data_IF_068768516391
#
_entry.id   IF_068768516391
#
_cell.length_a   1.000
_cell.length_b   1.000
_cell.length_c   1.000
_cell.angle_alpha   90.00
_cell.angle_beta   90.00
_cell.angle_gamma   90.00
#
_symmetry.space_group_name_H-M   'P 1'
#
loop_
_entity.id
_entity.type
_entity.pdbx_description
1 polymer ?
#
# COMPACT_ATOMS: atom_id res chain seq x y z
N UNK A 1 18.12 -5.89 -2.01
CA UNK A 1 17.00 -6.59 -1.06
C UNK A 1 15.55 -6.11 -1.43
N UNK A 2 15.24 -5.11 -1.78
CA UNK A 2 13.43 -4.48 -2.63
C UNK A 2 13.88 -4.29 -3.51
N UNK A 3 13.02 -5.26 -4.63
CA UNK A 3 12.65 -5.69 -5.54
C UNK A 3 12.19 -4.15 -6.62
N UNK A 4 10.65 -4.06 -5.76
CA UNK A 4 9.94 -2.87 -6.45
C UNK A 4 9.39 -1.93 -5.36
N UNK A 5 8.94 -0.67 -5.67
CA UNK A 5 7.99 -0.09 -4.92
C UNK A 5 6.89 0.09 -5.70
N UNK A 6 5.69 -0.80 -4.61
CA UNK A 6 4.35 -1.51 -5.29
C UNK A 6 3.23 -0.31 -4.97
N UNK A 7 3.06 -0.15 -3.69
CA UNK A 7 2.15 0.66 -3.22
C UNK A 7 2.81 1.84 -2.37
N UNK A 8 1.88 3.21 -2.53
CA UNK A 8 2.05 3.96 -1.62
C UNK A 8 0.89 4.04 -0.83
N UNK A 9 0.78 3.44 0.41
CA UNK A 9 -0.30 3.77 1.14
C UNK A 9 -0.44 4.90 2.23
N UNK A 10 -1.51 5.66 1.27
CA UNK A 10 -1.64 6.77 1.95
C UNK A 10 -2.80 7.25 2.59
N UNK A 11 -2.58 8.04 4.05
CA UNK A 11 -3.92 8.32 4.73
C UNK A 11 -4.88 9.52 4.23
N UNK A 12 -6.07 8.71 4.19
CA UNK A 12 -7.05 9.88 3.54
C UNK A 12 -8.35 10.33 4.24
N UNK A 13 -8.56 11.28 5.11
CA UNK A 13 -9.66 11.03 5.91
C UNK A 13 -11.10 11.15 5.20
N UNK A 14 -10.99 11.62 3.98
CA UNK A 14 -12.07 11.63 3.20
C UNK A 14 -12.01 11.06 1.79
N UNK A 15 -11.57 9.54 1.55
CA UNK A 15 -11.54 8.80 0.73
C UNK A 15 -12.13 9.27 -0.77
N UNK A 16 -13.54 9.55 -0.60
CA UNK A 16 -14.21 9.96 -1.63
C UNK A 16 -13.81 11.22 -2.08
N UNK A 17 -13.36 11.96 -1.21
CA UNK A 17 -12.91 13.60 -1.80
C UNK A 17 -11.58 13.40 -2.37
N UNK A 18 -10.23 12.33 -1.76
CA UNK A 18 -9.61 12.73 -2.41
C UNK A 18 -9.17 11.83 -3.92
N UNK A 19 -10.22 10.74 -4.17
CA UNK A 19 -10.11 10.38 -5.65
C UNK A 19 -10.57 11.41 -6.26
N UNK A 20 -11.57 12.11 -6.21
CA UNK A 20 -11.83 13.67 -6.99
C UNK A 20 -10.84 14.35 -6.98
N UNK A 21 -10.15 14.49 -6.31
CA UNK A 21 -8.64 15.40 -6.61
C UNK A 21 -7.89 15.04 -6.93
N UNK A 22 -7.68 13.68 -7.33
CA UNK A 22 -6.78 12.61 -7.98
C UNK A 22 -7.00 12.47 -9.84
N UNK A 23 -8.40 11.91 -9.79
CA UNK A 23 -8.99 12.23 -11.36
C UNK A 23 -8.88 13.60 -11.86
N UNK A 24 -9.82 14.29 -11.17
CA UNK A 24 -9.84 15.97 -11.39
C UNK A 24 -8.62 16.75 -12.10
N UNK A 25 -7.69 16.93 -11.01
CA UNK A 25 -6.70 17.85 -11.16
C UNK A 25 -5.77 17.20 -11.96
N UNK A 26 -5.24 15.76 -11.13
CA UNK A 26 -3.70 14.78 -11.88
C UNK A 26 -4.30 14.01 -12.52
N UNK A 27 -5.26 13.65 -13.20
CA UNK A 27 -5.61 12.88 -14.54
C UNK A 27 -5.35 11.43 -14.07
N UNK A 28 -5.90 10.87 -12.98
CA UNK A 28 -5.56 9.66 -12.12
C UNK A 28 -6.63 8.82 -12.57
N UNK A 29 -6.52 7.28 -12.60
CA UNK A 29 -7.44 6.43 -12.60
C UNK A 29 -7.87 5.32 -11.77
N UNK A 30 -8.99 5.49 -11.25
CA UNK A 30 -9.64 5.16 -10.35
C UNK A 30 -9.26 3.67 -10.39
N UNK A 31 -8.67 2.85 -10.19
CA UNK A 31 -8.56 1.54 -10.49
C UNK A 31 -9.48 0.53 -9.69
N UNK A 32 -9.84 0.84 -8.51
CA UNK A 32 -11.18 0.13 -7.25
C UNK A 32 -11.02 0.78 -6.05
N UNK A 33 -12.20 0.87 -5.79
CA UNK A 33 -12.80 1.11 -4.17
C UNK A 33 -13.38 0.36 -3.50
N UNK A 34 -13.31 -0.19 -2.60
CA UNK A 34 -13.39 -0.96 -1.48
C UNK A 34 -14.46 -0.56 0.09
N UNK A 35 -15.39 -0.95 0.69
CA UNK A 35 -16.12 -0.31 1.53
C UNK A 35 -16.30 -1.71 2.17
N UNK A 36 -15.08 -2.15 3.36
CA UNK A 36 -15.43 -2.98 3.93
C UNK A 36 -14.79 -3.07 5.52
N UNK A 37 -15.30 -3.41 6.81
CA UNK A 37 -14.85 -3.26 7.90
C UNK A 37 -14.43 -1.90 8.57
N UNK A 38 -16.20 -1.38 8.01
CA UNK A 38 -16.08 0.25 8.31
C UNK A 38 -15.28 1.29 8.10
N UNK A 39 -13.83 1.07 7.39
CA UNK A 39 -13.21 1.76 6.74
C UNK A 39 -13.58 1.38 4.79
N UNK A 40 -13.02 2.89 4.03
CA UNK A 40 -12.77 3.04 2.46
C UNK A 40 -11.56 2.91 2.35
N UNK A 41 -11.08 1.71 1.07
CA UNK A 41 -10.12 1.99 0.61
C UNK A 41 -9.93 2.34 -0.97
N UNK A 42 -9.30 2.65 -1.76
CA UNK A 42 -9.36 3.00 -3.31
C UNK A 42 -7.57 2.69 -3.75
N UNK A 43 -7.74 2.75 -4.58
CA UNK A 43 -6.36 2.49 -5.80
C UNK A 43 -6.51 3.54 -6.46
N UNK A 44 -5.39 4.00 -6.59
CA UNK A 44 -5.44 5.48 -7.70
C UNK A 44 -3.82 4.85 -8.82
N UNK A 45 -4.10 5.04 -10.07
CA UNK A 45 -2.93 4.89 -10.73
C UNK A 45 -2.65 6.34 -11.34
N UNK A 46 -1.42 6.77 -11.15
CA UNK A 46 -1.34 7.82 -11.46
C UNK A 46 0.03 7.82 -12.99
N UNK A 47 0.74 6.88 -12.96
CA UNK A 47 1.61 6.86 -13.95
C UNK A 47 1.69 5.63 -14.72
N UNK A 48 1.62 5.07 -15.50
CA UNK A 48 1.53 3.59 -16.13
C UNK A 48 2.32 2.73 -15.38
N UNK A 49 3.45 2.54 -15.19
CA UNK A 49 4.46 1.88 -14.64
C UNK A 49 5.00 2.17 -13.14
N UNK A 50 4.37 3.14 -12.73
CA UNK A 50 4.60 3.59 -11.35
C UNK A 50 4.07 2.81 -10.50
N UNK A 51 4.17 2.85 -9.00
CA UNK A 51 3.05 2.21 -7.71
C UNK A 51 1.78 2.86 -7.57
N UNK A 52 0.47 1.52 -7.05
CA UNK A 52 -0.49 2.34 -6.67
C UNK A 52 -0.21 3.39 -5.50
N UNK A 53 -1.19 4.12 -5.72
CA UNK A 53 -1.58 5.26 -4.77
C UNK A 53 -3.07 4.40 -3.50
N UNK A 54 -3.04 4.12 -2.71
CA UNK A 54 -3.79 3.42 -2.05
C UNK A 54 -3.70 4.65 -1.07
N UNK A 55 -5.41 4.97 -1.05
CA UNK A 55 -6.40 5.89 -0.48
C UNK A 55 -6.98 5.38 0.70
N UNK A 56 -7.00 4.79 2.14
CA UNK A 56 -6.92 4.49 3.13
C UNK A 56 -7.66 5.36 4.35
N UNK A 57 -8.80 5.42 4.20
CA UNK A 57 -9.52 5.93 5.26
C UNK A 57 -8.94 5.65 6.89
N UNK A 58 -8.97 4.62 7.38
CA UNK A 58 -8.47 3.35 8.85
C UNK A 58 -6.92 4.16 8.45
N UNK A 59 -6.32 4.82 7.94
CA UNK A 59 -5.17 5.45 8.10
C UNK A 59 -4.74 6.86 8.54
N UNK A 60 -4.13 6.86 10.02
CA UNK A 60 -4.25 8.45 10.32
C UNK A 60 -2.81 8.75 10.21
N UNK A 61 -2.83 10.34 10.55
CA UNK A 61 -1.63 10.99 10.16
C UNK A 61 -1.60 11.62 8.66
N UNK A 62 -0.69 11.87 8.31
CA UNK A 62 -0.10 12.54 6.95
C UNK A 62 0.88 11.77 6.37
N UNK A 63 1.53 11.01 6.91
CA UNK A 63 2.95 10.41 6.48
C UNK A 63 2.65 9.21 5.78
N UNK A 64 2.44 8.63 4.25
CA UNK A 64 2.61 7.66 3.75
C UNK A 64 3.26 6.60 3.81
N UNK A 65 3.15 5.25 4.06
CA UNK A 65 3.86 3.95 3.72
C UNK A 65 4.09 3.80 2.64
N UNK A 66 5.12 3.70 2.49
CA UNK A 66 6.30 3.24 0.81
C UNK A 66 6.36 1.68 0.93
N UNK A 67 5.40 0.81 0.32
CA UNK A 67 5.42 -0.68 0.35
C UNK A 67 6.00 -1.33 -0.82
N UNK A 68 7.16 -1.63 -0.14
CA UNK A 68 7.91 -2.40 -1.75
C UNK A 68 8.20 -4.13 -1.41
N UNK A 69 8.25 -4.42 -2.58
CA UNK A 69 8.76 -6.03 -2.88
C UNK A 69 9.70 -6.55 -2.52
N UNK A 70 9.47 -7.48 -1.93
CA UNK A 70 10.92 -8.82 -1.57
C UNK A 70 10.44 -9.91 -2.01
N UNK A 71 11.67 -10.41 -2.55
CA UNK A 71 11.56 -11.61 -2.85
C UNK A 71 11.80 -12.59 -2.28
N UNK A 72 12.22 -13.07 -0.91
CA UNK A 72 11.83 -13.91 0.16
C UNK A 72 11.74 -12.59 1.38
N UNK A 73 10.37 -12.59 2.02
CA UNK A 73 10.11 -12.18 3.04
C UNK A 73 10.94 -12.45 4.38
N UNK A 74 11.11 -13.75 4.58
CA UNK A 74 11.32 -13.78 5.75
C UNK A 74 13.54 -13.59 5.74
N UNK A 75 14.01 -13.16 4.96
CA UNK A 75 15.08 -13.34 4.69
C UNK A 75 15.45 -12.03 4.92
N UNK A 76 14.46 -10.85 4.66
CA UNK A 76 14.58 -9.91 4.50
C UNK A 76 14.19 -9.08 5.56
N UNK A 77 13.05 -9.74 6.23
CA UNK A 77 13.04 -9.24 7.84
C UNK A 77 13.73 -9.90 8.87
N UNK A 78 14.32 -11.16 8.55
CA UNK A 78 16.00 -11.42 9.34
C UNK A 78 17.25 -10.41 9.10
N UNK A 79 17.44 -10.12 8.06
CA UNK A 79 18.19 -8.55 7.44
C UNK A 79 17.65 -7.46 8.19
N UNK A 80 16.66 -7.12 8.30
CA UNK A 80 16.34 -5.90 9.01
C UNK A 80 16.16 -6.08 10.34
N UNK A 81 15.89 -6.87 11.06
CA UNK A 81 16.39 -7.07 12.85
C UNK A 81 17.66 -7.05 12.78
N UNK A 82 18.21 -8.31 12.13
CA UNK A 82 19.45 -8.24 12.47
C UNK A 82 20.68 -6.43 12.55
N UNK A 83 20.31 -5.85 11.63
CA UNK A 83 20.43 -4.27 12.01
C UNK A 83 19.85 -3.48 13.05
N UNK A 84 19.07 -3.89 13.70
CA UNK A 84 18.08 -3.72 14.84
C UNK A 84 17.03 -2.84 14.90
N UNK A 85 15.99 -3.14 13.07
CA UNK A 85 15.29 -2.61 13.13
C UNK A 85 14.10 -3.10 13.76
N UNK A 86 12.95 -2.44 14.52
CA UNK A 86 12.19 -2.83 14.90
C UNK A 86 10.67 -2.71 13.91
N UNK A 87 10.17 -4.45 13.79
CA UNK A 87 9.08 -4.66 12.90
C UNK A 87 8.09 -4.82 13.25
N UNK A 88 7.09 -4.48 12.70
CA UNK A 88 5.47 -4.75 13.16
C UNK A 88 4.80 -6.05 11.88
N UNK A 89 4.71 -6.98 12.06
CA UNK A 89 4.22 -8.03 11.53
C UNK A 89 2.88 -8.42 10.99
N UNK A 90 2.54 -8.36 9.87
CA UNK A 90 0.92 -8.58 9.56
C UNK A 90 1.01 -9.28 7.99
N UNK A 91 -0.15 -9.65 7.90
CA UNK A 91 -0.44 -10.25 6.84
C UNK A 91 -1.56 -9.73 5.82
N UNK A 92 -1.12 -8.72 4.17
CA UNK A 92 -1.96 -8.57 3.55
C UNK A 92 -2.31 -9.55 2.63
N UNK A 93 -3.28 -9.02 1.78
CA UNK A 93 -3.76 -10.21 0.51
C UNK A 93 -3.09 -10.40 0.15
N UNK A 94 -1.94 -9.69 -0.61
CA UNK A 94 -0.81 -10.73 -1.00
C UNK A 94 0.13 -11.28 -0.47
N UNK A 95 0.52 -11.31 0.58
CA UNK A 95 1.39 -12.17 1.28
C UNK A 95 1.80 -11.45 2.64
N UNK A 96 2.90 -12.26 2.88
CA UNK A 96 3.44 -11.36 4.47
C UNK A 96 4.26 -10.09 4.33
N UNK A 97 3.85 -9.33 5.30
CA UNK A 97 4.22 -8.00 5.07
C UNK A 97 4.71 -7.50 6.86
N UNK A 98 5.81 -6.47 6.54
CA UNK A 98 6.54 -5.87 8.30
C UNK A 98 6.22 -4.49 7.96
N UNK A 99 6.31 -3.97 8.73
CA UNK A 99 6.08 -2.18 8.59
C UNK A 99 7.42 -1.66 9.58
N UNK A 100 7.37 -0.74 9.41
CA UNK A 100 9.13 -0.20 10.02
C UNK A 100 9.21 1.55 9.81
N UNK A 101 9.60 1.96 10.51
CA UNK A 101 10.32 3.39 10.68
C UNK A 101 11.80 3.56 10.58
N UNK A 102 12.23 4.65 9.58
CA UNK A 102 13.40 5.01 9.55
C UNK A 102 13.38 6.44 9.11
N UNK A 103 14.56 6.68 9.40
CA UNK A 103 15.07 8.80 9.08
C UNK A 103 13.57 9.03 8.84
N UNK A 104 12.64 9.13 9.99
CA UNK A 104 11.32 9.64 9.71
C UNK A 104 9.85 8.99 8.48
N UNK A 105 10.90 8.16 7.26
CA UNK A 105 9.68 7.39 6.87
C UNK A 105 9.36 6.37 7.23
N UNK A 106 8.19 6.10 6.74
CA UNK A 106 7.10 4.72 6.91
C UNK A 106 7.10 4.07 5.72
N UNK A 107 7.88 3.04 6.14
CA UNK A 107 7.90 1.60 4.87
C UNK A 107 7.40 0.29 5.57
N UNK A 108 7.55 -0.06 4.79
CA UNK A 108 6.91 -1.91 4.80
C UNK A 108 7.47 -2.88 3.28
N UNK A 109 8.13 -3.85 3.85
CA UNK A 109 8.35 -4.99 2.90
C UNK A 109 7.42 -5.74 2.69
N UNK A 110 6.77 -6.74 1.75
CA UNK A 110 6.19 -7.51 1.20
C UNK A 110 6.62 -9.03 0.58
N UNK A 111 6.15 -10.05 0.33
CA UNK A 111 6.40 -11.03 -0.67
C UNK A 111 5.13 -11.38 -1.37
N UNK A 112 5.33 -11.46 -2.09
CA UNK A 112 3.98 -11.95 -3.20
C UNK A 112 3.73 -12.91 -3.02
N UNK A 113 3.15 -13.77 -1.69
CA UNK A 113 2.77 -15.08 -2.19
C UNK A 113 1.30 -15.41 -2.86
N UNK A 114 0.67 -14.80 -3.35
CA UNK A 114 -0.67 -14.86 -3.32
C UNK A 114 -1.07 -14.18 -4.90
N UNK A 115 -0.09 -14.42 -5.96
CA UNK A 115 -0.17 -13.10 -6.95
C UNK A 115 -1.69 -13.02 -7.81
N UNK A 116 -3.02 -13.78 -7.38
CA UNK A 116 -4.58 -13.41 -7.69
C UNK A 116 -4.66 -12.34 -6.99
N UNK A 117 -4.26 -11.63 -5.65
CA UNK A 117 -4.41 -10.55 -5.38
C UNK A 117 -4.17 -9.17 -5.92
N UNK A 118 -3.16 -9.29 -6.57
CA UNK A 118 -2.82 -8.14 -7.47
C UNK A 118 -4.03 -8.19 -8.20
N UNK A 119 -5.38 -8.34 -8.81
CA UNK A 119 -6.48 -7.76 -9.16
C UNK A 119 -7.35 -8.43 -8.48
N UNK A 120 -7.67 -8.85 -7.47
CA UNK A 120 -8.92 -9.41 -6.60
C UNK A 120 -9.62 -7.63 -6.92
N UNK A 121 -9.45 -6.81 -6.61
CA UNK A 121 -10.49 -5.59 -6.58
C UNK A 121 -10.44 -4.96 -8.11
N UNK A 122 -9.71 -5.24 -8.76
CA UNK A 122 -9.60 -4.85 -10.09
C UNK A 122 -11.22 -4.28 -10.97
N UNK A 123 -11.50 -2.64 -11.19
CA UNK A 123 -12.50 -2.52 -11.53
C UNK A 123 -14.08 -2.97 -10.49
N UNK A 124 -13.85 -3.23 -9.41
CA UNK A 124 -15.07 -3.06 -8.07
C UNK A 124 -14.92 -1.00 -7.89
N UNK A 125 -15.72 -1.02 -7.87
CA UNK A 125 -16.33 0.32 -7.57
C UNK A 125 -17.34 0.68 -6.12
N UNK A 126 -17.07 0.18 -4.82
CA UNK A 126 -18.49 0.45 -3.99
C UNK A 126 -18.80 2.02 -3.97
N UNK A 127 -20.76 2.06 -3.36
CA UNK A 127 -21.03 3.24 -3.29
C UNK A 127 -20.67 3.98 -2.09
#
# INVERSE_FOLDING_TARGET
MFSSLDFVYTPAADVDASIADFVGPLGGELRWKVRAMGTTVAAMRLSHDGPLVILAGHLHGEVPILVYRVEDYRAAAAELTAKGIALEELEIPHGPCATFRIGGAHLAVYELTRPDAVTWFDGRIDP
#
